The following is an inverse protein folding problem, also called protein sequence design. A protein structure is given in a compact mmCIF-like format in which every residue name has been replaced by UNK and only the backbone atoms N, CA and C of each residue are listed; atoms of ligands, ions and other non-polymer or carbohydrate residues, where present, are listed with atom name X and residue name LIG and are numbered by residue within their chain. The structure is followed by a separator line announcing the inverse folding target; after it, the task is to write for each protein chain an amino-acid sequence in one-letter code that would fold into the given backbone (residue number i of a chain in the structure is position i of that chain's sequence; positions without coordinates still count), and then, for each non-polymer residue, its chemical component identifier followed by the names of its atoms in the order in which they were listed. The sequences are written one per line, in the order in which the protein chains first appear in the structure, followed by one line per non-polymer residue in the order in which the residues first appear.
data_IF_670409179347
#
_entry.id   IF_670409179347
#
_cell.length_a   1.000
_cell.length_b   1.000
_cell.length_c   1.000
_cell.angle_alpha   90.00
_cell.angle_beta   90.00
_cell.angle_gamma   90.00
#
_symmetry.space_group_name_H-M   'P 1'
#
loop_
_entity.id
_entity.type
_entity.pdbx_description
1 polymer ?
#
# COMPACT_ATOMS: atom_id res chain seq x y z
N UNK A 1 24.75 9.05 -9.01
CA UNK A 1 23.69 8.21 -9.29
C UNK A 1 22.80 8.65 -9.23
N UNK A 2 21.85 9.19 -11.14
CA UNK A 2 21.18 10.60 -10.92
C UNK A 2 19.41 9.54 -10.44
N UNK A 3 18.98 10.23 -9.53
CA UNK A 3 17.50 10.07 -9.28
C UNK A 3 16.89 10.35 -9.95
N UNK A 4 16.55 8.94 -10.92
CA UNK A 4 15.09 8.78 -11.89
C UNK A 4 14.21 9.34 -10.91
N UNK A 5 13.52 10.70 -11.38
CA UNK A 5 12.33 11.05 -11.42
C UNK A 5 11.26 10.23 -11.64
N UNK A 6 11.36 8.92 -10.87
CA UNK A 6 10.20 7.70 -11.18
C UNK A 6 9.14 8.35 -10.49
N UNK A 7 7.81 9.03 -11.89
CA UNK A 7 6.60 9.35 -11.19
C UNK A 7 6.38 7.99 -10.57
N UNK A 8 4.98 8.44 -9.94
CA UNK A 8 4.24 7.12 -8.90
C UNK A 8 3.63 6.06 -10.40
N UNK A 9 4.18 5.08 -10.39
CA UNK A 9 3.88 4.39 -11.47
C UNK A 9 2.29 4.19 -11.38
N UNK A 10 1.40 4.33 -9.95
CA UNK A 10 -0.11 3.97 -9.99
C UNK A 10 -0.76 5.89 -9.51
N UNK A 11 0.50 6.55 -9.75
CA UNK A 11 -0.49 8.29 -9.85
C UNK A 11 -1.29 8.17 -8.41
N UNK A 12 -1.14 7.68 -7.11
CA UNK A 12 -1.87 7.97 -6.55
C UNK A 12 -1.91 9.32 -5.81
N UNK A 13 -3.28 9.94 -5.35
CA UNK A 13 -3.19 11.31 -4.80
C UNK A 13 -2.30 10.72 -3.18
N UNK A 14 -1.79 11.02 -2.85
CA UNK A 14 -0.67 11.03 -1.56
C UNK A 14 -0.83 12.06 -0.87
N UNK A 15 -0.80 12.35 0.39
CA UNK A 15 -1.17 13.13 1.26
C UNK A 15 0.65 13.63 1.65
N UNK A 16 0.84 15.14 1.65
CA UNK A 16 1.80 15.48 1.73
C UNK A 16 3.44 14.77 2.81
N UNK A 17 2.59 14.12 3.59
CA UNK A 17 3.43 13.20 4.55
C UNK A 17 3.92 11.80 4.07
N UNK A 18 3.22 11.34 2.69
CA UNK A 18 3.83 10.15 2.27
C UNK A 18 4.62 10.81 0.98
N UNK A 19 5.40 9.25 1.48
CA UNK A 19 6.23 8.52 0.48
C UNK A 19 6.00 7.69 -0.34
N UNK A 20 6.53 7.28 -1.24
CA UNK A 20 6.73 5.69 -2.17
C UNK A 20 7.88 5.90 -2.84
N UNK A 21 8.46 4.25 -2.86
CA UNK A 21 9.56 3.91 -3.34
C UNK A 21 8.89 2.52 -4.52
N UNK A 22 9.98 2.24 -5.52
CA UNK A 22 9.40 1.14 -6.28
C UNK A 22 10.85 0.53 -6.09
N UNK A 23 10.24 -0.59 -5.59
CA UNK A 23 11.23 -2.12 -5.47
C UNK A 23 10.60 -3.27 -6.43
N UNK A 24 11.42 -4.16 -7.43
CA UNK A 24 11.03 -5.10 -8.00
C UNK A 24 9.75 -5.85 -8.09
N UNK A 25 9.08 -4.51 -8.60
CA UNK A 25 7.84 -4.87 -8.92
C UNK A 25 7.06 -4.89 -8.23
N UNK A 26 7.27 -4.17 -7.28
CA UNK A 26 5.96 -3.49 -6.12
C UNK A 26 6.17 -1.99 -6.07
N UNK A 27 5.12 -1.28 -5.55
CA UNK A 27 5.01 -0.03 -5.32
C UNK A 27 5.03 0.07 -3.56
N UNK A 28 5.98 0.57 -3.15
CA UNK A 28 5.44 0.69 -1.50
C UNK A 28 5.41 2.33 -1.13
N UNK A 29 3.94 2.52 -0.75
CA UNK A 29 3.78 3.57 0.07
C UNK A 29 4.19 3.78 1.18
N UNK A 30 4.61 5.00 2.26
CA UNK A 30 5.02 5.05 3.84
C UNK A 30 4.72 6.04 3.79
N UNK A 31 4.04 6.43 5.24
CA UNK A 31 3.81 7.84 6.05
C UNK A 31 4.99 7.86 6.74
N UNK A 32 5.30 9.09 6.96
CA UNK A 32 6.49 9.94 7.15
C UNK A 32 7.19 9.00 9.01
N UNK A 33 5.79 8.80 9.72
CA UNK A 33 6.40 8.44 10.98
C UNK A 33 6.57 6.69 10.86
N UNK A 34 6.61 6.27 9.36
CA UNK A 34 7.07 5.29 9.57
C UNK A 34 6.85 4.20 9.81
N UNK A 35 5.34 4.33 10.43
CA UNK A 35 4.07 3.28 11.18
C UNK A 35 3.43 2.02 10.27
N UNK A 36 2.95 2.61 8.94
CA UNK A 36 2.14 2.58 8.25
C UNK A 36 2.93 2.36 6.76
N UNK A 37 2.64 1.04 6.09
CA UNK A 37 2.93 0.78 4.84
C UNK A 37 1.94 0.32 3.68
N UNK A 38 1.30 0.99 2.60
CA UNK A 38 0.70 0.22 2.09
C UNK A 38 1.27 -0.37 0.72
N UNK A 39 1.46 -1.17 0.32
CA UNK A 39 1.93 -1.63 -0.99
C UNK A 39 1.16 -2.40 -2.15
N UNK A 40 1.57 -2.05 -3.44
CA UNK A 40 0.75 -2.68 -4.59
C UNK A 40 2.05 -3.59 -4.95
N UNK A 41 1.14 -5.08 -5.38
CA UNK A 41 2.36 -5.37 -5.85
C UNK A 41 1.64 -5.84 -7.47
N UNK A 42 2.09 -6.10 -8.37
CA UNK A 42 1.75 -6.32 -9.63
C UNK A 42 2.51 -7.90 -9.57
N UNK A 43 1.92 -8.98 -9.90
CA UNK A 43 2.59 -10.56 -10.61
C UNK A 43 1.73 -10.78 -11.45
N UNK A 44 2.66 -11.79 -12.21
CA UNK A 44 1.69 -12.72 -13.78
C UNK A 44 1.14 -14.27 -13.14
N UNK A 45 0.12 -14.67 -13.12
CA UNK A 45 -0.40 -16.03 -13.36
C UNK A 45 -1.02 -16.31 -14.59
N UNK A 46 -0.65 -17.53 -15.19
CA UNK A 46 -0.61 -17.77 -16.70
C UNK A 46 -0.68 -16.28 -17.47
N UNK A 47 -1.37 -16.12 -18.32
CA UNK A 47 -1.70 -15.37 -19.32
C UNK A 47 -2.51 -13.78 -18.56
N UNK A 48 -2.53 -13.77 -17.36
CA UNK A 48 -3.18 -12.17 -16.87
C UNK A 48 -2.34 -11.82 -15.75
N UNK A 49 -2.17 -10.87 -15.68
CA UNK A 49 -1.58 -10.10 -14.93
C UNK A 49 -2.59 -9.59 -13.18
N UNK A 50 -2.22 -9.33 -12.65
CA UNK A 50 -2.85 -9.67 -11.14
C UNK A 50 -2.36 -8.29 -10.63
N UNK A 51 -2.95 -7.83 -9.33
CA UNK A 51 -2.48 -6.86 -8.70
C UNK A 51 -2.42 -7.31 -6.96
N UNK A 52 -1.95 -7.55 -5.79
CA UNK A 52 -2.08 -7.44 -4.57
C UNK A 52 -1.64 -5.99 -3.80
N UNK A 53 -2.59 -5.99 -2.54
CA UNK A 53 -3.09 -4.41 -2.07
C UNK A 53 -2.78 -5.45 -0.34
N UNK A 54 -1.33 -4.97 0.03
CA UNK A 54 -0.99 -5.48 0.96
C UNK A 54 -0.83 -3.99 2.12
N UNK A 55 -1.13 -4.21 3.49
CA UNK A 55 -0.75 -3.08 4.43
C UNK A 55 -0.23 -3.83 5.22
N UNK A 56 0.97 -2.72 5.96
CA UNK A 56 1.64 -3.70 6.85
C UNK A 56 1.96 -2.34 8.35
N UNK A 57 1.95 -2.35 9.70
CA UNK A 57 1.89 -2.03 10.38
C UNK A 57 3.24 -2.53 11.13
N UNK A 58 3.70 -0.81 12.20
CA UNK A 58 4.95 -1.55 12.68
C UNK A 58 4.55 -0.38 13.87
N UNK A 59 4.93 -0.42 14.99
CA UNK A 59 5.38 0.16 16.04
C UNK A 59 6.10 1.19 15.87
N UNK A 60 6.52 1.85 16.25
CA UNK A 60 7.56 3.66 16.16
C UNK A 60 8.66 3.28 16.43
N UNK A 61 9.09 1.99 17.43
CA UNK A 61 9.81 2.00 17.71
C UNK A 61 10.45 0.20 17.37
N UNK A 62 9.86 -0.09 16.82
CA UNK A 62 9.98 -1.70 16.16
C UNK A 62 10.95 -1.68 14.91
N UNK A 63 11.90 -3.05 14.29
CA UNK A 63 11.64 -2.83 13.33
C UNK A 63 11.65 -3.26 12.02
N UNK A 64 10.62 -4.75 12.58
CA UNK A 64 9.73 -5.47 12.01
C UNK A 64 8.75 -4.86 11.92
N UNK A 65 8.17 -5.21 10.14
CA UNK A 65 6.77 -4.86 9.89
C UNK A 65 6.10 -6.01 9.92
N UNK A 66 4.85 -5.82 10.24
CA UNK A 66 3.32 -7.14 10.58
C UNK A 66 3.07 -6.54 9.66
N UNK A 67 2.63 -8.07 8.66
CA UNK A 67 1.20 -7.52 7.34
C UNK A 67 -0.01 -7.78 8.00
N UNK A 68 -0.61 -6.58 7.67
CA UNK A 68 -2.16 -6.10 7.72
C UNK A 68 -2.79 -6.87 6.63
N UNK A 69 -3.92 -7.81 6.67
CA UNK A 69 -4.33 -7.85 5.27
C UNK A 69 -5.51 -6.83 5.15
N UNK A 70 -5.12 -6.21 4.30
CA UNK A 70 -5.94 -4.92 3.62
C UNK A 70 -6.96 -5.55 2.58
N UNK A 71 -7.99 -6.08 3.08
CA UNK A 71 -8.90 -6.33 1.84
C UNK A 71 -8.82 -7.90 1.36
N UNK A 72 -8.68 -9.13 2.35
CA UNK A 72 -9.65 -10.60 1.82
C UNK A 72 -8.27 -11.21 1.15
N UNK A 73 -7.22 -11.55 1.20
CA UNK A 73 -6.53 -12.37 0.47
C UNK A 73 -7.10 -12.34 -1.17
N UNK A 74 -7.50 -11.51 -1.73
CA UNK A 74 -7.96 -11.42 -3.06
C UNK A 74 -7.53 -9.96 -3.66
N UNK A 75 -7.10 -11.06 -5.29
CA UNK A 75 -5.96 -10.49 -6.04
C UNK A 75 -7.23 -9.45 -7.12
N UNK A 76 -6.76 -8.23 -7.07
CA UNK A 76 -7.30 -7.90 -8.27
C UNK A 76 -6.72 -7.75 -9.78
N UNK A 77 -8.30 -7.84 -10.79
CA UNK A 77 -7.96 -8.21 -12.68
C UNK A 77 -7.46 -6.78 -13.04
N UNK A 78 -7.96 -5.39 -12.48
CA UNK A 78 -7.81 -4.29 -12.77
C UNK A 78 -6.82 -3.80 -11.92
N UNK A 79 -6.06 -2.56 -12.58
CA UNK A 79 -5.42 -2.01 -11.54
C UNK A 79 -5.87 -0.50 -10.96
N UNK A 80 -6.71 -0.10 -11.28
CA UNK A 80 -7.66 0.98 -10.83
C UNK A 80 -8.51 0.68 -10.01
N UNK A 81 -8.47 -0.62 -9.32
CA UNK A 81 -9.13 -1.31 -8.53
C UNK A 81 -8.13 -1.27 -7.60
N UNK A 82 -7.01 -2.10 -7.67
CA UNK A 82 -5.70 -1.65 -6.85
C UNK A 82 -5.92 -0.38 -6.12
N UNK A 83 -5.63 0.35 -7.18
CA UNK A 83 -5.53 1.78 -7.09
C UNK A 83 -6.46 2.78 -5.63
N UNK A 84 -7.20 2.38 -6.19
CA UNK A 84 -8.59 3.11 -5.13
C UNK A 84 -8.76 2.16 -3.76
N UNK A 85 -8.28 0.76 -3.58
CA UNK A 85 -8.35 0.20 -2.59
C UNK A 85 -7.10 1.01 -1.82
N UNK A 86 -6.05 1.26 -2.37
CA UNK A 86 -4.49 2.06 -1.86
C UNK A 86 -4.99 3.33 -1.32
N UNK A 87 -5.61 3.88 -2.06
CA UNK A 87 -6.07 5.52 -1.52
C UNK A 87 -6.96 5.57 -0.50
N UNK A 88 -7.65 4.28 -0.26
CA UNK A 88 -8.68 4.21 0.97
C UNK A 88 -7.53 4.03 1.70
N UNK A 89 -7.13 3.23 2.05
CA UNK A 89 -6.42 3.19 2.78
C UNK A 89 -5.23 4.15 3.27
N UNK A 90 -4.82 4.79 2.67
CA UNK A 90 -4.00 5.91 2.41
C UNK A 90 -4.64 7.41 3.40
N UNK A 91 -6.09 7.35 3.11
CA UNK A 91 -6.99 8.21 3.63
C UNK A 91 -7.06 7.82 4.84
N UNK A 92 -7.47 6.43 5.19
CA UNK A 92 -7.77 5.94 6.44
C UNK A 92 -6.77 6.44 7.53
N UNK A 93 -5.45 6.40 7.10
CA UNK A 93 -4.24 6.53 8.22
C UNK A 93 -4.66 8.27 8.19
N UNK A 94 -4.82 9.15 7.50
CA UNK A 94 -5.02 10.26 7.59
C UNK A 94 -5.80 10.39 8.54
N UNK A 95 -6.71 9.84 8.67
CA UNK A 95 -8.64 9.84 9.57
C UNK A 95 -7.84 9.52 10.64
N UNK A 96 -6.79 8.50 10.81
CA UNK A 96 -6.87 8.69 12.59
C UNK A 96 -6.43 6.81 12.60
N UNK A 97 -6.85 6.17 11.68
CA UNK A 97 -6.71 4.59 11.50
C UNK A 97 -5.47 4.09 11.33
N UNK A 98 -4.65 3.59 12.55
CA UNK A 98 -3.41 3.18 12.39
C UNK A 98 -3.09 1.21 12.12
N UNK A 99 -4.20 0.53 11.75
CA UNK A 99 -4.64 -0.30 11.68
C UNK A 99 -4.09 -1.56 12.69
N UNK A 100 -3.58 -0.89 14.00
CA UNK A 100 -2.65 -1.73 14.81
C UNK A 100 -4.11 -2.85 15.24
N UNK A 101 -5.16 -2.70 15.42
CA UNK A 101 -6.32 -3.55 15.96
C UNK A 101 -6.95 -4.25 14.76
N UNK A 102 -7.14 -5.38 14.84
CA UNK A 102 -7.88 -6.48 14.00
C UNK A 102 -9.35 -6.33 14.28
N UNK A 103 -9.90 -6.74 13.17
CA UNK A 103 -9.42 -6.32 12.05
C UNK A 103 -10.05 -5.77 11.24
N UNK A 104 -9.16 -4.82 10.01
CA UNK A 104 -9.74 -4.21 9.14
C UNK A 104 -11.07 -4.45 8.25
N UNK A 105 -11.92 -4.59 9.01
CA UNK A 105 -13.24 -5.58 8.40
C UNK A 105 -14.22 -3.92 8.02
N UNK A 106 -14.30 -4.27 6.55
CA UNK A 106 -15.11 -3.59 5.60
C UNK A 106 -14.79 -2.13 5.58
N UNK A 107 -13.96 -1.81 4.38
CA UNK A 107 -14.27 -0.45 3.22
C UNK A 107 -15.02 -1.51 2.08
N UNK A 108 -16.51 -0.88 2.01
CA UNK A 108 -17.34 -1.48 1.16
C UNK A 108 -16.91 -0.68 -0.36
#
# INVERSE_FOLDING_TARGET
MTKQADTDPYDLDLPSEWCYTVEGGRVVYENEASTVRVSITEFSRHLQVYWWVDVFTREETDAEWTKREAGLGDSFRDPDDAVRVAEVLVESVKDGDDFTELPVSDVV
#
